data_IF_157034133891
#
_entry.id   IF_157034133891
#
_cell.length_a   1.000
_cell.length_b   1.000
_cell.length_c   1.000
_cell.angle_alpha   90.00
_cell.angle_beta   90.00
_cell.angle_gamma   90.00
#
_symmetry.space_group_name_H-M   'P 1'
#
loop_
_entity.id
_entity.type
_entity.pdbx_description
1 polymer ?
#
# COMPACT_ATOMS: atom_id res chain seq x y z
N UNK A 1 -5.23 15.01 16.33
CA UNK A 1 -3.55 15.08 15.92
C UNK A 1 -3.11 16.51 16.08
N UNK A 2 -2.19 16.88 16.57
CA UNK A 2 -1.79 18.07 16.07
C UNK A 2 -0.67 18.46 15.00
N UNK A 3 -1.32 19.05 13.80
CA UNK A 3 -0.56 18.94 12.79
C UNK A 3 -1.12 19.69 11.61
N UNK A 4 -0.92 20.35 10.40
CA UNK A 4 -1.61 20.64 9.47
C UNK A 4 -2.27 19.80 8.66
N UNK A 5 -3.19 20.29 8.38
CA UNK A 5 -4.01 19.61 6.73
C UNK A 5 -3.86 19.96 5.70
N UNK A 6 -4.06 19.30 4.85
CA UNK A 6 -4.24 19.64 3.58
C UNK A 6 -5.01 19.27 2.66
N UNK A 7 -5.78 19.57 1.98
CA UNK A 7 -6.00 18.15 0.67
C UNK A 7 -5.23 18.56 -0.47
N UNK A 8 -4.18 17.58 -1.28
CA UNK A 8 -3.35 17.92 -2.44
C UNK A 8 -3.39 16.69 -2.95
N UNK A 9 -3.20 17.10 -4.53
CA UNK A 9 -3.15 16.24 -5.76
C UNK A 9 -1.63 16.50 -6.43
N UNK A 10 -0.76 14.93 -6.73
CA UNK A 10 0.17 15.12 -7.69
C UNK A 10 0.04 16.41 -8.91
N UNK A 11 1.30 17.07 -9.11
CA UNK A 11 0.85 17.98 -10.33
C UNK A 11 1.68 17.25 -11.71
N UNK A 12 2.05 15.91 -11.49
CA UNK A 12 2.41 14.93 -12.33
C UNK A 12 0.93 13.96 -13.15
N UNK A 13 1.20 14.09 -14.08
CA UNK A 13 -0.47 13.56 -15.21
C UNK A 13 -0.17 12.08 -14.85
N UNK A 14 1.23 11.67 -15.29
CA UNK A 14 1.65 10.37 -15.05
C UNK A 14 1.49 9.35 -13.68
N UNK A 15 1.61 9.78 -12.89
CA UNK A 15 1.03 9.58 -11.55
C UNK A 15 -0.14 9.56 -11.25
N UNK A 16 -0.62 10.75 -11.68
CA UNK A 16 -2.13 10.55 -11.69
C UNK A 16 -3.06 9.59 -12.20
N UNK A 17 -2.58 9.57 -13.37
CA UNK A 17 -3.18 8.56 -14.21
C UNK A 17 -3.21 6.99 -13.59
N UNK A 18 -2.19 6.55 -12.96
CA UNK A 18 -1.56 5.52 -12.47
C UNK A 18 -2.25 5.44 -10.46
N UNK A 19 -3.03 6.26 -10.17
CA UNK A 19 -2.86 6.44 -8.82
C UNK A 19 -4.39 6.32 -8.39
N UNK A 20 -4.65 5.54 -7.44
CA UNK A 20 -5.83 5.61 -6.70
C UNK A 20 -6.89 6.79 -6.62
N UNK A 21 -6.28 7.41 -5.93
CA UNK A 21 -6.56 8.90 -5.28
C UNK A 21 -6.12 9.79 -6.12
N UNK A 22 -5.28 11.21 -5.28
CA UNK A 22 -4.36 12.13 -5.62
C UNK A 22 -2.49 11.99 -6.08
N UNK A 23 -2.60 10.74 -6.36
CA UNK A 23 -1.12 10.45 -6.32
C UNK A 23 0.22 10.94 -5.39
N UNK A 24 -0.46 12.01 -4.30
CA UNK A 24 0.42 12.04 -3.59
C UNK A 24 1.59 11.09 -2.78
N UNK A 25 1.56 10.26 -2.55
CA UNK A 25 2.14 9.45 -1.61
C UNK A 25 3.42 9.12 -3.02
N UNK A 26 3.37 8.35 -4.05
CA UNK A 26 4.01 8.79 -5.07
C UNK A 26 4.63 9.67 -5.49
N UNK A 27 4.26 11.17 -5.43
CA UNK A 27 5.29 12.01 -5.93
C UNK A 27 5.82 12.49 -4.84
N UNK A 28 5.28 12.14 -3.31
CA UNK A 28 6.52 12.43 -2.23
C UNK A 28 7.65 11.71 -2.36
N UNK A 29 7.26 10.03 -2.82
CA UNK A 29 8.44 9.38 -2.86
C UNK A 29 9.52 9.56 -3.77
N UNK A 30 8.99 9.89 -4.57
CA UNK A 30 9.66 10.39 -5.56
C UNK A 30 10.41 11.55 -5.64
N UNK A 31 9.92 12.79 -5.12
CA UNK A 31 10.69 13.66 -4.68
C UNK A 31 11.70 13.32 -3.34
N UNK A 32 11.55 12.65 -2.85
CA UNK A 32 12.53 12.35 -1.84
C UNK A 32 13.32 11.41 -2.18
N UNK A 33 13.37 10.89 -3.42
CA UNK A 33 14.62 10.42 -3.93
C UNK A 33 15.16 11.16 -5.31
N UNK A 34 14.46 12.18 -5.58
CA UNK A 34 15.34 12.67 -6.22
C UNK A 34 16.11 14.37 -5.57
N UNK A 35 15.97 14.38 -4.68
CA UNK A 35 16.21 15.51 -3.82
C UNK A 35 17.24 14.86 -2.49
N UNK A 36 17.74 13.64 -3.11
CA UNK A 36 18.64 12.88 -1.53
C UNK A 36 18.23 13.16 -0.59
N UNK A 37 16.83 13.55 -0.25
CA UNK A 37 16.39 12.88 1.30
C UNK A 37 16.49 11.85 2.00
N UNK A 38 16.52 10.60 1.20
CA UNK A 38 16.56 9.01 1.43
C UNK A 38 17.62 8.73 0.44
N UNK A 39 17.72 7.65 0.55
CA UNK A 39 18.96 6.99 -0.30
C UNK A 39 18.37 5.72 -1.04
N UNK A 40 16.58 4.95 -0.52
CA UNK A 40 15.79 4.41 -0.93
C UNK A 40 14.33 4.67 -0.41
N UNK A 41 13.83 3.92 -1.14
CA UNK A 41 12.00 3.92 -1.18
C UNK A 41 11.83 2.58 -1.13
N UNK A 42 11.29 1.96 -0.10
CA UNK A 42 10.83 0.88 0.46
C UNK A 42 9.36 0.75 0.36
N UNK A 43 8.55 0.07 -0.54
CA UNK A 43 7.45 0.20 -1.02
C UNK A 43 6.50 -1.34 -0.96
N UNK A 44 5.34 -1.50 -1.27
CA UNK A 44 4.87 -2.78 -2.28
C UNK A 44 4.30 -2.36 -3.33
N UNK A 45 5.13 -3.57 -4.48
CA UNK A 45 4.13 -3.81 -5.88
C UNK A 45 3.71 -5.29 -5.73
N UNK A 46 2.88 -5.18 -6.98
CA UNK A 46 2.44 -6.48 -7.50
C UNK A 46 3.41 -7.53 -8.26
N UNK A 47 3.88 -8.38 -7.65
CA UNK A 47 4.52 -9.86 -8.14
C UNK A 47 3.90 -9.76 -9.67
N UNK A 48 4.50 -9.35 -10.86
CA UNK A 48 4.36 -10.05 -11.89
C UNK A 48 2.68 -9.61 -12.26
N UNK A 49 2.14 -8.49 -12.04
CA UNK A 49 0.92 -7.58 -11.96
C UNK A 49 0.04 -8.30 -11.27
N UNK A 50 0.28 -9.52 -10.59
CA UNK A 50 -0.53 -10.35 -9.59
C UNK A 50 -0.82 -8.86 -8.04
N UNK A 51 -2.58 -8.54 -8.33
CA UNK A 51 -2.87 -8.12 -7.19
C UNK A 51 -2.88 -8.60 -5.79
N UNK A 52 -2.68 -10.03 -5.48
CA UNK A 52 -3.14 -11.01 -4.63
C UNK A 52 -1.42 -10.84 -4.33
N UNK A 53 -0.58 -10.66 -4.88
CA UNK A 53 0.95 -11.33 -4.56
C UNK A 53 1.54 -9.74 -4.09
N UNK A 54 1.61 -9.06 -3.37
CA UNK A 54 1.80 -7.98 -3.22
C UNK A 54 3.41 -8.49 -2.50
N UNK A 55 4.69 -7.60 -3.22
CA UNK A 55 5.76 -7.83 -2.61
C UNK A 55 6.55 -6.59 -2.26
N UNK A 56 7.40 -6.44 -1.21
CA UNK A 56 8.07 -5.57 -0.62
C UNK A 56 9.31 -5.75 -2.06
N UNK A 57 9.74 -3.89 -2.16
CA UNK A 57 10.68 -3.91 -3.16
C UNK A 57 11.62 -2.59 -2.67
N UNK A 58 12.31 -2.58 -2.28
CA UNK A 58 13.56 -1.51 -2.42
C UNK A 58 14.03 -0.86 -3.66
N UNK A 59 13.75 1.00 -3.73
CA UNK A 59 13.91 1.34 -5.14
C UNK A 59 14.82 3.27 -5.03
N UNK A 60 15.34 2.78 -5.47
CA UNK A 60 16.41 3.74 -5.66
C UNK A 60 16.48 4.37 -7.09
N UNK A 61 15.73 3.91 -7.83
CA UNK A 61 15.50 5.37 -8.93
C UNK A 61 14.05 5.81 -8.86
N UNK A 62 14.56 7.11 -8.68
CA UNK A 62 12.89 7.92 -8.78
C UNK A 62 11.75 7.56 -10.15
N UNK A 63 12.19 7.59 -11.16
CA UNK A 63 11.61 7.23 -12.15
C UNK A 63 10.60 5.49 -12.03
N UNK A 64 11.23 5.19 -11.14
CA UNK A 64 10.58 3.21 -11.10
C UNK A 64 9.38 3.37 -10.18
N UNK A 65 9.33 4.84 -8.99
CA UNK A 65 8.66 4.65 -7.97
C UNK A 65 7.10 4.48 -8.17
N UNK A 66 6.33 5.23 -9.85
CA UNK A 66 5.42 4.82 -10.35
C UNK A 66 4.83 3.11 -10.17
N UNK A 67 5.79 2.44 -10.50
CA UNK A 67 5.92 0.91 -10.62
C UNK A 67 4.77 0.61 -9.08
N UNK A 68 4.72 1.34 -7.88
CA UNK A 68 4.50 1.13 -6.46
C UNK A 68 2.79 1.80 -6.59
N UNK A 69 2.59 2.41 -7.51
CA UNK A 69 1.65 3.31 -7.33
C UNK A 69 0.13 2.45 -7.67
N UNK A 70 -0.80 2.75 -6.14
CA UNK A 70 -2.03 1.62 -6.27
C UNK A 70 -2.39 1.13 -5.15
N UNK A 71 -3.72 0.88 -4.79
CA UNK A 71 -3.80 0.12 -2.95
C UNK A 71 -3.50 -1.34 -3.72
N UNK A 72 -3.19 -2.66 -2.81
CA UNK A 72 -3.25 -3.45 -2.83
C UNK A 72 -3.84 -4.22 -1.09
N UNK A 73 -4.84 -4.05 -1.33
CA UNK A 73 -5.90 -4.30 -0.17
C UNK A 73 -5.94 -6.19 0.20
N UNK A 74 -5.45 -7.00 -0.87
CA UNK A 74 -5.36 -8.30 -0.69
C UNK A 74 -4.08 -8.85 -0.37
N UNK A 75 -3.04 -7.71 -0.23
CA UNK A 75 -1.61 -7.98 0.14
C UNK A 75 -1.09 -7.65 1.57
N UNK A 76 -0.73 -8.76 2.26
CA UNK A 76 0.12 -8.51 3.63
C UNK A 76 1.72 -8.57 3.61
N UNK A 77 2.31 -8.16 3.16
CA UNK A 77 3.77 -7.58 3.33
C UNK A 77 4.06 -7.68 4.44
N UNK A 78 4.82 -8.14 5.20
CA UNK A 78 5.58 -7.70 6.61
C UNK A 78 6.58 -6.47 6.40
N UNK A 79 6.31 -5.85 6.14
CA UNK A 79 7.25 -4.10 6.28
C UNK A 79 8.48 -4.39 6.93
N UNK A 80 7.92 -3.90 8.69
CA UNK A 80 8.69 -3.65 9.88
C UNK A 80 10.01 -5.15 9.70
N UNK A 81 9.40 -6.56 9.34
CA UNK A 81 10.22 -7.24 9.35
C UNK A 81 11.46 -7.27 8.02
N UNK A 82 11.45 -6.92 6.88
CA UNK A 82 11.79 -6.62 6.27
C UNK A 82 12.48 -5.72 6.02
N UNK A 83 12.84 -4.45 7.07
CA UNK A 83 13.49 -3.33 7.38
C UNK A 83 14.72 -4.12 8.71
N UNK A 84 13.92 -4.83 9.01
CA UNK A 84 14.91 -5.40 10.47
C UNK A 84 16.10 -6.41 9.86
N UNK A 85 15.32 -7.15 9.06
CA UNK A 85 15.82 -8.60 8.48
C UNK A 85 16.84 -8.08 7.50
N UNK A 86 16.27 -7.56 6.56
CA UNK A 86 17.32 -7.43 5.36
C UNK A 86 17.67 -6.05 4.65
N UNK A 87 17.16 -5.28 5.61
CA UNK A 87 17.65 -3.85 5.43
C UNK A 87 18.62 -3.32 6.50
N UNK A 88 19.19 -4.55 7.15
CA UNK A 88 19.96 -4.29 8.50
C UNK A 88 19.50 -2.68 9.23
N UNK A 89 18.06 -3.12 9.59
CA UNK A 89 17.37 -1.97 10.58
C UNK A 89 17.45 -0.47 10.05
N UNK A 90 17.44 -0.49 8.63
CA UNK A 90 18.25 0.69 8.40
C UNK A 90 19.38 1.65 8.76
N UNK A 91 20.17 0.55 9.45
CA UNK A 91 21.38 1.50 10.40
C UNK A 91 22.72 2.58 8.90
N UNK A 92 21.93 1.62 7.91
CA UNK A 92 23.27 2.03 6.72
C UNK A 92 22.86 3.09 6.05
N UNK A 93 21.53 3.07 5.87
CA UNK A 93 20.88 3.87 4.36
C UNK A 93 19.73 4.56 5.35
N UNK A 94 19.58 5.79 4.53
CA UNK A 94 17.73 6.60 5.04
C UNK A 94 16.78 5.80 3.79
N UNK A 95 16.09 5.50 4.73
CA UNK A 95 14.83 4.98 3.76
C UNK A 95 13.40 5.60 4.00
N UNK A 96 12.78 5.78 2.55
CA UNK A 96 11.35 6.27 2.81
C UNK A 96 10.61 4.93 3.04
N UNK A 97 9.53 4.75 3.81
CA UNK A 97 8.87 3.89 4.02
C UNK A 97 7.10 3.90 3.91
N UNK A 98 6.42 3.15 3.12
CA UNK A 98 5.02 3.50 2.97
C UNK A 98 4.96 2.46 4.00
N UNK A 99 3.71 2.81 5.04
CA UNK A 99 3.84 2.02 6.30
C UNK A 99 2.01 2.21 6.49
N UNK A 100 1.63 0.48 6.65
CA UNK A 100 -0.38 0.44 7.04
C UNK A 100 -0.20 0.91 9.04
N UNK A 101 -0.69 1.29 9.60
CA UNK A 101 -0.87 2.21 10.61
C UNK A 101 -0.06 0.47 11.63
N UNK A 102 -0.54 -0.71 11.64
CA UNK A 102 0.31 -1.77 11.86
C UNK A 102 1.85 -2.18 11.77
N UNK A 103 2.33 -1.68 10.68
CA UNK A 103 3.34 -1.68 10.20
C UNK A 103 4.40 -0.69 11.10
N UNK A 104 3.53 0.75 11.36
CA UNK A 104 4.47 1.93 11.78
C UNK A 104 4.31 1.53 13.44
N UNK A 105 3.15 1.03 13.63
CA UNK A 105 3.61 0.13 15.41
C UNK A 105 4.61 -0.79 15.71
N UNK A 106 4.50 -1.29 14.27
CA UNK A 106 5.54 -2.84 14.14
C UNK A 106 7.39 -1.98 14.31
N UNK A 107 7.51 -0.98 13.68
CA UNK A 107 8.39 -0.17 13.39
C UNK A 107 8.87 0.42 14.53
N UNK A 108 8.16 1.07 15.17
CA UNK A 108 8.37 2.17 16.87
C UNK A 108 8.43 0.96 17.55
N UNK A 109 8.26 -0.05 17.68
CA UNK A 109 8.24 -1.30 18.81
C UNK A 109 10.03 -1.50 18.16
N UNK A 110 10.24 -2.13 17.49
CA UNK A 110 11.72 -2.37 16.83
C UNK A 110 12.46 -1.22 17.02
N UNK A 111 11.94 0.01 17.44
CA UNK A 111 13.20 1.09 17.40
C UNK A 111 13.52 1.39 19.07
N UNK A 112 12.30 0.95 19.64
CA UNK A 112 12.57 0.84 21.13
C UNK A 112 13.59 0.05 21.68
N UNK A 113 13.26 -1.28 20.98
CA UNK A 113 14.46 -2.33 21.51
C UNK A 113 16.01 -2.18 20.58
N UNK A 114 16.39 -1.08 19.96
CA UNK A 114 17.51 -0.80 18.96
C UNK A 114 17.57 -1.65 18.29
N UNK A 115 16.72 -2.25 17.73
CA UNK A 115 16.77 -2.56 16.05
C UNK A 115 16.61 -2.39 15.00
N UNK A 116 15.74 -0.88 14.77
CA UNK A 116 15.31 0.21 13.73
C UNK A 116 16.20 1.25 14.59
N UNK A 117 17.00 1.92 13.29
CA UNK A 117 17.06 3.38 13.22
C UNK A 117 16.09 4.17 12.87
N UNK A 118 15.19 4.91 13.69
CA UNK A 118 14.53 5.77 13.13
C UNK A 118 15.23 7.14 12.59
N UNK A 119 16.23 7.12 12.86
CA UNK A 119 16.86 8.75 12.23
C UNK A 119 16.98 8.73 10.97
N UNK A 120 17.15 7.28 10.42
CA UNK A 120 17.19 6.92 9.40
C UNK A 120 16.04 6.46 8.26
N UNK A 121 14.88 6.68 8.94
CA UNK A 121 13.45 6.60 8.35
C UNK A 121 12.26 7.92 8.48
N UNK A 122 12.30 7.86 7.39
CA UNK A 122 10.98 8.79 6.68
C UNK A 122 9.83 7.66 6.62
N UNK A 123 8.72 7.83 7.46
CA UNK A 123 7.48 7.19 7.42
C UNK A 123 6.38 7.89 6.53
N UNK A 124 5.81 7.22 5.59
CA UNK A 124 4.75 7.99 4.91
C UNK A 124 3.69 7.04 5.39
N UNK A 125 2.44 7.49 6.49
CA UNK A 125 1.79 6.33 6.63
C UNK A 125 0.49 6.39 6.20
N UNK A 126 -0.45 5.43 5.50
CA UNK A 126 -1.46 5.31 4.80
C UNK A 126 -3.04 5.28 5.80
N UNK A 127 -3.70 5.70 5.72
CA UNK A 127 -5.31 5.47 6.27
C UNK A 127 -5.57 3.72 5.70
N UNK A 128 -5.69 3.00 6.64
CA UNK A 128 -5.99 1.13 6.45
C UNK A 128 -6.85 1.23 7.27
N UNK A 129 -8.26 0.77 7.04
CA UNK A 129 -9.56 -0.27 7.38
C UNK A 129 -9.02 -1.51 7.73
N UNK A 130 -8.09 -2.06 7.15
CA UNK A 130 -8.13 -3.61 7.40
C UNK A 130 -7.92 -4.45 6.03
N UNK A 131 -7.17 -5.42 6.39
CA UNK A 131 -6.66 -6.02 4.75
C UNK A 131 -7.40 -7.24 4.81
N UNK A 132 -7.52 -7.57 3.28
CA UNK A 132 -8.23 -9.35 2.63
C UNK A 132 -7.04 -9.72 2.73
N UNK A 133 -7.64 -11.51 2.75
CA UNK A 133 -6.67 -12.15 2.75
C UNK A 133 -6.85 -12.55 1.43
N UNK A 134 -5.73 -12.87 0.59
CA UNK A 134 -5.89 -13.24 -0.98
C UNK A 134 -7.23 -14.65 -1.53
N UNK A 135 -6.97 -15.99 -0.25
CA UNK A 135 -7.95 -16.14 0.11
C UNK A 135 -9.12 -16.46 -0.10
N UNK A 136 -9.56 -15.27 0.86
CA UNK A 136 -10.90 -15.10 1.10
C UNK A 136 -10.95 -14.25 0.09
N UNK A 137 -10.50 -12.99 -0.53
CA UNK A 137 -10.88 -12.43 -1.65
C UNK A 137 -11.62 -13.29 -2.95
N UNK A 138 -10.57 -13.97 -3.50
CA UNK A 138 -10.93 -14.69 -4.79
C UNK A 138 -12.52 -15.17 -4.23
N UNK A 139 -12.55 -16.03 -2.88
CA UNK A 139 -13.82 -16.97 -3.15
C UNK A 139 -14.79 -15.40 -2.72
N UNK A 140 -14.41 -14.76 -2.49
CA UNK A 140 -15.80 -13.46 -1.86
C UNK A 140 -16.12 -12.85 -3.93
N UNK A 141 -14.82 -13.02 -4.47
CA UNK A 141 -15.24 -12.11 -5.75
C UNK A 141 -15.89 -13.09 -7.02
N UNK A 142 -15.65 -14.69 -6.87
CA UNK A 142 -16.07 -15.41 -7.45
C UNK A 142 -17.61 -16.16 -6.66
N UNK A 143 -17.80 -15.98 -5.13
CA UNK A 143 -19.17 -16.28 -4.99
C UNK A 143 -20.43 -15.42 -4.70
N UNK A 144 -19.76 -13.85 -4.01
CA UNK A 144 -20.61 -12.70 -3.73
C UNK A 144 -20.72 -11.67 -5.00
N UNK A 145 -19.64 -11.62 -5.77
CA UNK A 145 -19.65 -10.67 -7.10
C UNK A 145 -19.87 -11.42 -8.91
N UNK A 146 -19.49 -12.93 -8.71
CA UNK A 146 -19.69 -13.46 -9.48
C UNK A 146 -18.88 -13.13 -10.82
N UNK A 147 -17.54 -13.01 -10.34
CA UNK A 147 -16.75 -12.35 -11.52
C UNK A 147 -15.39 -13.24 -11.25
N UNK A 148 -14.13 -13.92 -12.31
CA UNK A 148 -13.25 -14.27 -12.19
C UNK A 148 -12.61 -13.20 -11.48
N UNK A 149 -11.32 -13.78 -9.99
CA UNK A 149 -10.84 -12.81 -9.50
C UNK A 149 -9.58 -12.16 -10.19
N UNK A 150 -9.03 -13.14 -11.11
CA UNK A 150 -8.28 -12.13 -12.42
C UNK A 150 -8.71 -11.05 -13.21
N UNK A 151 -10.00 -10.83 -12.96
CA UNK A 151 -10.16 -9.72 -14.01
C UNK A 151 -10.62 -8.43 -13.20
N UNK A 152 -10.32 -8.60 -11.66
CA UNK A 152 -10.56 -7.33 -10.78
C UNK A 152 -8.87 -6.37 -11.03
N UNK A 153 -9.18 -5.51 -11.62
CA UNK A 153 -8.07 -4.57 -12.05
C UNK A 153 -7.81 -3.49 -10.81
N UNK A 154 -9.19 -3.24 -9.86
CA UNK A 154 -9.00 -2.27 -8.89
C UNK A 154 -9.83 -3.19 -7.54
N UNK A 155 -9.95 -2.11 -6.65
CA UNK A 155 -10.62 -2.70 -5.08
C UNK A 155 -10.46 -1.41 -4.84
N UNK A 156 -11.88 -0.68 -4.16
CA UNK A 156 -11.59 0.48 -3.62
C UNK A 156 -12.81 0.61 -2.47
N UNK A 157 -12.75 0.79 -1.38
CA UNK A 157 -13.27 0.82 0.10
C UNK A 157 -13.22 2.45 0.47
N UNK A 158 -14.52 2.87 -0.11
CA UNK A 158 -15.06 4.17 0.47
C UNK A 158 -16.68 3.66 0.95
N UNK A 159 -16.98 4.36 1.97
CA UNK A 159 -18.13 5.06 3.17
C UNK A 159 -18.73 3.35 2.98
N UNK A 160 -17.94 2.38 3.49
CA UNK A 160 -18.70 1.41 4.09
C UNK A 160 -19.06 0.02 3.15
N UNK A 161 -18.41 0.58 1.52
CA UNK A 161 -18.84 -0.47 0.02
C UNK A 161 -17.35 -0.83 -0.03
N UNK A 162 -17.48 -1.95 -0.73
CA UNK A 162 -16.23 -2.73 -1.33
C UNK A 162 -16.61 -2.50 -3.21
N UNK A 163 -16.01 -1.69 -4.07
CA UNK A 163 -15.97 -1.47 -5.27
C UNK A 163 -15.37 -1.74 -5.97
N UNK A 164 -15.55 -3.05 -6.64
CA UNK A 164 -14.01 -3.67 -7.66
C UNK A 164 -14.33 -3.10 -9.13
N UNK A 165 -13.39 -2.80 -9.85
CA UNK A 165 -13.08 -2.77 -11.08
C UNK A 165 -12.74 -3.68 -11.70
N UNK A 166 -13.16 -3.81 -13.07
CA UNK A 166 -12.95 -5.19 -13.54
C UNK A 166 -12.05 -4.72 -15.19
N UNK A 167 -11.63 -5.55 -15.96
CA UNK A 167 -10.63 -5.06 -17.15
C UNK A 167 -11.61 -4.52 -18.19
N UNK A 168 -12.80 -4.91 -18.23
CA UNK A 168 -13.65 -4.67 -19.35
C UNK A 168 -14.24 -3.11 -18.90
N UNK A 169 -13.66 -2.56 -17.66
CA UNK A 169 -14.25 -1.08 -17.17
C UNK A 169 -15.58 -1.22 -16.30
N UNK A 170 -16.09 -2.85 -16.01
CA UNK A 170 -17.30 -2.82 -15.30
C UNK A 170 -16.83 -2.60 -13.66
N UNK A 171 -17.98 -1.98 -13.09
CA UNK A 171 -17.66 -1.60 -12.11
C UNK A 171 -19.05 -2.36 -10.88
N UNK A 172 -18.72 -3.35 -9.95
CA UNK A 172 -19.37 -4.02 -9.30
C UNK A 172 -19.30 -3.20 -7.83
N UNK A 173 -20.18 -3.27 -7.12
CA UNK A 173 -20.21 -2.52 -5.34
C UNK A 173 -21.23 -3.70 -4.85
N UNK A 174 -20.61 -3.74 -3.68
CA UNK A 174 -21.37 -4.50 -1.93
C UNK A 174 -21.01 -3.81 -1.33
N UNK A 175 -21.94 -3.62 -0.38
CA UNK A 175 -21.95 -3.45 1.14
C UNK A 175 -21.14 -4.37 1.98
N UNK A 176 -19.78 -3.24 2.48
CA UNK A 176 -18.90 -4.07 3.41
C UNK A 176 -19.50 -5.05 4.64
N UNK A 177 -20.06 -4.30 5.17
CA UNK A 177 -20.61 -4.75 6.65
C UNK A 177 -21.31 -6.50 5.98
N UNK A 178 -21.90 -6.52 5.15
CA UNK A 178 -22.57 -7.58 4.62
C UNK A 178 -21.46 -8.87 4.52
N UNK A 179 -20.58 -7.92 3.65
CA UNK A 179 -19.43 -9.63 3.56
C UNK A 179 -18.99 -9.94 4.66
N UNK A 180 -18.60 -8.92 5.47
CA UNK A 180 -17.55 -9.13 6.75
C UNK A 180 -18.83 -10.48 7.70
N UNK A 181 -19.71 -10.12 7.64
CA UNK A 181 -20.49 -11.14 8.26
C UNK A 181 -21.06 -12.32 7.68
N UNK A 182 -20.92 -12.47 6.23
CA UNK A 182 -20.83 -13.59 5.80
C UNK A 182 -19.63 -14.38 5.79
N UNK A 183 -18.23 -13.83 6.57
CA UNK A 183 -17.10 -14.33 6.83
C UNK A 183 -16.20 -13.99 5.36
N UNK A 184 -16.38 -12.83 4.97
CA UNK A 184 -15.50 -12.37 3.75
C UNK A 184 -15.07 -11.30 4.78
N UNK A 185 -14.71 -10.93 5.75
CA UNK A 185 -14.24 -9.97 6.98
C UNK A 185 -12.30 -9.79 6.60
N UNK A 186 -12.46 -8.07 6.74
CA UNK A 186 -10.75 -7.88 6.68
C UNK A 186 -10.22 -8.25 8.12
N UNK A 187 -8.78 -8.28 7.81
CA UNK A 187 -8.53 -8.41 9.63
C UNK A 187 -8.03 -6.72 9.92
#
# INVERSE_FOLDING_TARGET
MKGDMYLAQSSDDAILKKSEHGGVVTSLLKFALESKRVDAVLAIKARNGNRYDGIPVLITDPETVIETSGSLHCASPNITRFIKEYLNGAFDMKIAVVCKPCDARGIIELVKRTQINMDNLTLIGLNCTGTLSSATAKRMFHEEFEVNPSDVIREDLEEGKLTITLKDGTEKQKDLDELEQKGYGRR
#
